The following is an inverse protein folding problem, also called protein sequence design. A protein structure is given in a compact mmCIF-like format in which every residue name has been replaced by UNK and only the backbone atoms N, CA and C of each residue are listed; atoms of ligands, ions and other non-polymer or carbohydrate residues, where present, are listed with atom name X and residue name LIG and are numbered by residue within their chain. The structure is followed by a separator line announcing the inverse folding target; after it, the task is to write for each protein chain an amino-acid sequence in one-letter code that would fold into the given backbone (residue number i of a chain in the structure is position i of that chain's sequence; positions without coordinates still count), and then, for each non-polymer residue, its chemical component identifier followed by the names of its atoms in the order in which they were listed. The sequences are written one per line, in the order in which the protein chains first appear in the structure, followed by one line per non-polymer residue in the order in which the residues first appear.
data_IF_001219460747
#
_entry.id   IF_001219460747
#
_cell.length_a   1.000
_cell.length_b   1.000
_cell.length_c   1.000
_cell.angle_alpha   90.00
_cell.angle_beta   90.00
_cell.angle_gamma   90.00
#
_symmetry.space_group_name_H-M   'P 1'
#
loop_
_entity.id
_entity.type
_entity.pdbx_description
1 polymer ?
#
# COMPACT_ATOMS: atom_id res chain seq x y z
N UNK A 1 12.16 12.77 -6.61
CA UNK A 1 10.59 12.80 -6.62
C UNK A 1 10.29 13.75 -7.86
N UNK A 2 9.67 13.54 -8.09
CA UNK A 2 8.97 14.24 -9.61
C UNK A 2 8.51 15.65 -9.14
N UNK A 3 8.61 16.46 -9.63
CA UNK A 3 7.83 17.76 -9.42
C UNK A 3 6.22 17.82 -9.61
N UNK A 4 5.41 18.89 -8.64
CA UNK A 4 3.86 18.53 -8.82
C UNK A 4 3.27 17.40 -8.65
N UNK A 5 3.63 16.10 -8.18
CA UNK A 5 2.97 15.17 -7.43
C UNK A 5 2.47 14.61 -6.19
N UNK A 6 2.00 14.65 -5.77
CA UNK A 6 1.72 14.22 -4.09
C UNK A 6 2.33 12.63 -3.59
N UNK A 7 3.06 12.56 -2.91
CA UNK A 7 3.27 11.42 -2.32
C UNK A 7 2.75 10.98 -1.37
N UNK A 8 2.08 9.85 -1.43
CA UNK A 8 1.01 9.37 -0.04
C UNK A 8 2.33 7.91 -0.07
N UNK A 9 2.84 7.67 1.54
CA UNK A 9 3.46 6.88 2.26
C UNK A 9 2.74 6.05 2.96
N UNK A 10 3.18 5.14 3.37
CA UNK A 10 2.47 4.34 4.91
C UNK A 10 1.49 3.82 4.96
N UNK A 11 0.67 3.64 3.56
CA UNK A 11 -1.13 3.18 3.27
C UNK A 11 -1.63 4.68 3.72
N UNK A 12 -1.48 5.58 3.85
CA UNK A 12 -1.49 7.14 3.88
C UNK A 12 -1.73 7.84 5.35
N UNK A 13 -0.76 7.35 6.03
CA UNK A 13 -0.13 7.99 7.50
C UNK A 13 0.84 9.20 6.77
N UNK A 14 1.48 9.32 6.18
CA UNK A 14 2.53 10.72 5.72
C UNK A 14 2.55 11.10 3.87
N UNK A 15 2.58 12.23 3.63
CA UNK A 15 2.16 12.71 2.66
C UNK A 15 3.39 14.18 2.60
N UNK A 16 3.91 13.88 0.93
CA UNK A 16 4.43 15.03 0.71
C UNK A 16 4.39 15.48 -0.41
N UNK A 17 3.70 16.91 -0.54
CA UNK A 17 3.37 17.86 -1.33
C UNK A 17 4.06 19.24 -1.35
N UNK A 18 4.67 19.29 -2.67
CA UNK A 18 5.07 20.95 -2.98
C UNK A 18 6.58 20.77 -2.04
N UNK A 19 7.07 19.86 -1.51
CA UNK A 19 8.30 19.92 -0.37
C UNK A 19 7.80 20.04 1.12
N UNK A 20 6.71 19.66 1.17
CA UNK A 20 6.21 19.87 2.68
C UNK A 20 5.57 18.71 3.15
N UNK A 21 6.29 17.85 4.19
CA UNK A 21 5.93 16.56 4.71
C UNK A 21 4.83 17.10 5.74
N UNK A 22 3.88 16.22 5.58
CA UNK A 22 3.00 15.76 6.77
C UNK A 22 2.78 14.57 7.38
N UNK A 23 2.54 14.32 8.39
CA UNK A 23 1.83 13.22 9.44
C UNK A 23 0.98 12.88 9.45
N UNK A 24 -0.22 11.86 9.60
CA UNK A 24 -1.65 12.16 9.86
C UNK A 24 -1.63 11.58 11.76
N UNK A 25 -2.33 12.53 12.20
CA UNK A 25 -2.42 12.32 13.76
C UNK A 25 -2.10 10.98 14.49
N UNK A 26 -1.76 10.38 15.31
CA UNK A 26 -1.83 9.39 15.75
C UNK A 26 -0.82 8.07 14.83
N UNK A 27 -0.56 8.48 13.72
CA UNK A 27 0.21 7.57 12.65
C UNK A 27 1.64 6.84 13.61
N UNK A 28 1.94 7.67 14.35
CA UNK A 28 3.36 7.49 15.04
C UNK A 28 2.88 6.48 16.70
N UNK A 29 1.78 6.54 17.15
CA UNK A 29 1.24 6.09 18.27
C UNK A 29 1.90 4.62 18.58
N UNK A 30 2.06 3.78 17.40
CA UNK A 30 2.61 2.39 17.44
C UNK A 30 4.00 2.16 17.31
N UNK A 31 4.76 3.36 17.08
CA UNK A 31 6.26 3.08 17.31
C UNK A 31 7.02 2.32 17.98
N UNK A 32 6.69 2.38 19.79
CA UNK A 32 7.42 1.75 20.93
C UNK A 32 6.98 0.09 20.83
N UNK A 33 5.68 -0.17 20.22
CA UNK A 33 4.94 -1.57 20.06
C UNK A 33 5.29 -2.46 19.33
N UNK A 34 5.53 -1.68 18.00
CA UNK A 34 6.67 -2.06 16.55
C UNK A 34 7.48 -2.47 17.26
N UNK A 35 8.32 -1.48 17.84
CA UNK A 35 10.04 -1.69 18.65
C UNK A 35 9.86 -2.89 18.93
N UNK A 36 9.21 -2.95 20.22
CA UNK A 36 8.85 -4.40 21.04
C UNK A 36 8.60 -5.37 20.26
N UNK A 37 8.08 -5.64 19.38
CA UNK A 37 7.60 -6.76 18.24
C UNK A 37 8.69 -7.31 17.84
N UNK A 38 10.06 -5.95 16.96
CA UNK A 38 11.05 -6.51 15.95
C UNK A 38 12.13 -6.82 16.95
N UNK A 39 11.93 -6.70 18.47
CA UNK A 39 13.11 -7.57 19.26
C UNK A 39 13.29 -8.87 19.22
N UNK A 40 11.99 -8.99 18.59
CA UNK A 40 11.70 -10.83 18.33
C UNK A 40 11.92 -11.63 16.99
N UNK A 41 11.43 -10.68 16.28
CA UNK A 41 11.27 -10.80 14.76
C UNK A 41 12.62 -10.56 14.10
N UNK A 42 13.20 -9.65 14.31
CA UNK A 42 14.35 -9.22 13.51
C UNK A 42 15.90 -10.20 13.46
N UNK A 43 15.96 -11.07 14.79
CA UNK A 43 17.02 -11.87 14.68
C UNK A 43 16.99 -13.23 14.20
N UNK A 44 15.61 -13.34 14.00
CA UNK A 44 15.12 -14.65 13.16
C UNK A 44 15.48 -14.13 11.95
N UNK A 45 14.37 -12.83 10.90
CA UNK A 45 14.76 -12.89 9.86
C UNK A 45 16.42 -12.76 9.74
N UNK A 46 17.08 -11.99 10.28
CA UNK A 46 18.64 -12.34 10.11
C UNK A 46 19.08 -13.48 10.04
N UNK A 47 18.99 -14.40 10.90
CA UNK A 47 19.30 -15.97 11.18
C UNK A 47 18.66 -16.41 9.48
N UNK A 48 17.35 -16.21 9.15
CA UNK A 48 17.24 -16.96 7.89
C UNK A 48 17.69 -16.10 6.32
N UNK A 49 18.51 -14.98 6.63
CA UNK A 49 19.30 -14.32 5.96
C UNK A 49 18.41 -12.98 5.18
N UNK A 50 17.18 -13.00 6.08
CA UNK A 50 16.27 -12.07 5.22
C UNK A 50 16.70 -10.73 4.76
N UNK A 51 16.22 -9.83 4.24
CA UNK A 51 16.46 -8.47 4.00
C UNK A 51 14.79 -7.70 4.95
N UNK A 52 15.14 -6.62 5.90
CA UNK A 52 13.88 -6.03 6.48
C UNK A 52 14.11 -4.33 6.02
N UNK A 53 13.38 -3.73 5.88
CA UNK A 53 13.01 -2.34 5.79
C UNK A 53 12.15 -1.41 6.81
N UNK A 54 12.99 -0.04 7.39
CA UNK A 54 11.94 0.12 8.47
C UNK A 54 11.68 1.85 7.51
N UNK A 55 10.45 2.10 7.60
CA UNK A 55 9.75 2.92 6.93
C UNK A 55 9.05 3.69 8.12
N UNK A 56 9.30 3.75 9.52
CA UNK A 56 9.07 4.85 10.38
C UNK A 56 7.83 3.94 10.95
N UNK A 57 6.87 4.01 9.87
CA UNK A 57 5.34 3.65 10.61
C UNK A 57 4.97 2.53 10.51
N UNK A 58 5.63 1.46 9.30
CA UNK A 58 5.78 0.30 9.15
C UNK A 58 7.33 -0.61 8.84
N UNK A 59 7.32 -1.69 9.18
CA UNK A 59 8.56 -2.41 9.05
C UNK A 59 8.12 -3.52 8.07
N UNK A 60 8.79 -3.32 6.71
CA UNK A 60 8.55 -4.69 6.10
C UNK A 60 9.49 -5.51 6.06
N UNK A 61 9.23 -7.37 6.28
CA UNK A 61 10.38 -8.45 6.12
C UNK A 61 9.95 -8.67 4.65
N UNK A 62 11.09 -8.95 3.62
CA UNK A 62 11.47 -9.61 2.29
C UNK A 62 11.90 -10.68 2.84
N UNK A 63 11.00 -12.24 2.12
CA UNK A 63 10.95 -13.21 2.39
C UNK A 63 11.36 -14.26 1.03
N UNK A 64 11.70 -13.26 -0.29
CA UNK A 64 11.68 -13.61 -1.87
C UNK A 64 13.59 -14.27 -1.49
N UNK A 65 14.19 -13.91 -0.86
CA UNK A 65 15.17 -14.23 -0.85
C UNK A 65 16.04 -15.34 0.26
N UNK A 66 14.66 -16.37 0.91
CA UNK A 66 14.93 -17.11 1.63
C UNK A 66 15.42 -18.13 1.06
N UNK A 67 16.75 -18.83 2.27
CA UNK A 67 16.86 -20.31 1.24
C UNK A 67 15.69 -21.23 1.64
N UNK A 68 15.23 -21.62 2.16
CA UNK A 68 13.96 -21.82 2.30
C UNK A 68 12.83 -21.27 3.45
N UNK A 69 11.55 -20.80 2.36
CA UNK A 69 10.54 -19.75 2.22
C UNK A 69 9.93 -20.30 3.13
N UNK A 70 9.51 -21.61 3.38
CA UNK A 70 8.42 -22.45 4.38
C UNK A 70 8.85 -22.12 5.56
N UNK A 71 10.24 -22.53 5.97
CA UNK A 71 10.78 -22.86 7.12
C UNK A 71 11.06 -21.12 7.89
N UNK A 72 11.27 -20.14 6.84
CA UNK A 72 11.56 -18.87 7.37
C UNK A 72 10.28 -18.22 7.61
N UNK A 73 9.03 -18.26 6.95
CA UNK A 73 7.51 -18.17 7.51
C UNK A 73 7.48 -18.82 8.75
N UNK A 74 7.28 -20.01 8.64
CA UNK A 74 6.98 -20.63 10.21
C UNK A 74 7.64 -20.17 11.50
N UNK A 75 9.20 -19.64 10.92
CA UNK A 75 10.42 -18.86 12.48
C UNK A 75 9.83 -17.67 12.94
N UNK A 76 9.19 -16.99 11.34
CA UNK A 76 8.83 -15.67 11.67
C UNK A 76 7.05 -15.73 12.58
N UNK A 77 6.76 -16.48 11.86
CA UNK A 77 5.21 -16.62 12.57
C UNK A 77 5.32 -17.26 14.33
N UNK A 78 6.05 -18.38 14.74
CA UNK A 78 7.03 -18.59 15.51
C UNK A 78 7.17 -16.93 16.78
N UNK A 79 7.51 -16.40 16.10
CA UNK A 79 8.91 -15.20 16.56
C UNK A 79 7.04 -14.04 17.31
N UNK A 80 6.12 -13.84 16.40
CA UNK A 80 5.03 -12.89 16.24
C UNK A 80 4.22 -13.83 17.41
N UNK A 81 4.03 -14.75 17.48
CA UNK A 81 3.56 -15.48 18.54
C UNK A 81 3.86 -14.87 20.02
N UNK A 82 5.03 -14.95 20.27
CA UNK A 82 5.82 -15.25 21.22
C UNK A 82 6.32 -13.36 21.56
N UNK A 83 5.78 -12.49 20.68
CA UNK A 83 6.39 -11.17 20.85
C UNK A 83 5.25 -9.99 21.57
N UNK A 84 5.33 -9.79 22.29
CA UNK A 84 4.76 -8.79 23.09
C UNK A 84 3.99 -7.29 22.47
N UNK A 85 2.68 -7.14 22.55
CA UNK A 85 2.13 -6.24 22.15
C UNK A 85 1.45 -6.76 20.81
N UNK A 86 1.75 -7.57 20.20
CA UNK A 86 1.96 -7.89 18.31
C UNK A 86 0.14 -8.03 18.22
N UNK A 87 -0.64 -8.38 19.03
CA UNK A 87 -2.30 -7.95 19.06
C UNK A 87 -2.80 -6.57 18.78
N UNK A 88 -1.65 -5.82 19.42
CA UNK A 88 -2.34 -4.32 19.15
C UNK A 88 -1.62 -3.44 18.04
N UNK A 89 -0.98 -4.68 17.03
CA UNK A 89 -0.58 -4.27 15.67
C UNK A 89 -0.94 -4.75 14.54
N UNK A 90 -1.22 -4.65 13.32
CA UNK A 90 -1.40 -5.15 12.43
C UNK A 90 -0.31 -5.91 11.88
N UNK A 91 -0.91 -6.80 11.37
CA UNK A 91 0.30 -8.26 10.68
C UNK A 91 0.27 -8.76 9.37
N UNK A 92 0.78 -8.33 8.41
CA UNK A 92 0.10 -9.02 6.92
C UNK A 92 1.07 -9.40 6.34
N UNK A 93 0.99 -10.52 5.39
CA UNK A 93 1.66 -11.77 5.09
C UNK A 93 0.83 -11.24 3.63
N UNK A 94 2.21 -10.37 2.68
CA UNK A 94 2.03 -10.02 1.30
C UNK A 94 2.66 -10.94 0.11
N UNK A 95 2.91 -10.86 -1.12
CA UNK A 95 3.26 -11.42 -2.03
C UNK A 95 5.36 -11.25 -1.04
N UNK A 96 5.31 -12.57 -0.49
CA UNK A 96 7.10 -12.53 -0.38
C UNK A 96 7.27 -11.63 0.44
N UNK A 97 6.70 -11.18 0.94
CA UNK A 97 6.50 -10.17 2.47
C UNK A 97 5.71 -10.20 3.87
N UNK A 98 6.25 -9.83 4.91
CA UNK A 98 5.76 -9.71 6.61
C UNK A 98 5.75 -7.99 6.33
N UNK A 99 4.80 -7.73 6.54
CA UNK A 99 4.68 -6.04 7.01
C UNK A 99 3.68 -6.31 8.53
N UNK A 100 4.42 -5.09 9.54
CA UNK A 100 4.33 -5.17 10.67
C UNK A 100 4.15 -3.47 10.43
N UNK A 101 2.95 -3.19 11.41
CA UNK A 101 2.35 -1.97 10.98
C UNK A 101 1.52 -1.44 12.35
N UNK A 102 1.10 -0.01 13.02
CA UNK A 102 0.04 0.36 13.77
C UNK A 102 -1.64 -0.44 13.31
N UNK A 103 -2.44 -0.22 13.88
CA UNK A 103 -3.48 -0.59 14.29
C UNK A 103 -4.44 0.35 13.92
N UNK A 104 -3.86 1.77 12.91
CA UNK A 104 -4.11 3.38 12.50
C UNK A 104 -5.88 3.35 11.99
N UNK A 105 -5.91 2.24 11.09
CA UNK A 105 -6.85 1.78 10.26
C UNK A 105 -6.41 2.48 9.39
N UNK A 106 -5.49 2.85 8.91
CA UNK A 106 -5.08 3.75 7.65
C UNK A 106 -4.87 2.77 6.52
N UNK A 107 -5.51 2.87 5.03
CA UNK A 107 -4.94 2.33 3.98
C UNK A 107 -5.18 3.73 3.10
N UNK A 108 -5.33 2.60 1.86
CA UNK A 108 -5.25 3.53 0.27
C UNK A 108 -6.12 4.61 0.04
N UNK A 109 -7.56 3.64 0.42
CA UNK A 109 -8.73 4.10 1.08
C UNK A 109 -9.00 5.26 1.01
N UNK A 110 -8.46 5.58 2.41
CA UNK A 110 -8.40 6.90 2.84
C UNK A 110 -7.99 7.70 2.37
N UNK A 111 -6.91 7.38 2.20
CA UNK A 111 -6.06 8.77 0.62
C UNK A 111 -6.64 8.92 -0.27
N UNK A 112 -7.32 7.98 -1.04
CA UNK A 112 -8.09 8.60 -2.28
C UNK A 112 -9.28 9.36 -2.01
N UNK A 113 -10.03 8.87 -0.78
CA UNK A 113 -11.00 10.02 0.02
C UNK A 113 -10.55 11.32 -0.13
N UNK A 114 -9.44 11.11 0.57
CA UNK A 114 -8.94 12.50 1.38
C UNK A 114 -8.33 13.58 0.56
N UNK A 115 -7.82 13.08 -0.54
CA UNK A 115 -7.44 13.74 -1.79
C UNK A 115 -8.25 14.32 -2.61
N UNK A 116 -9.07 12.94 -2.86
CA UNK A 116 -10.91 13.74 -3.64
C UNK A 116 -11.05 14.90 -3.48
N UNK A 117 -11.67 14.92 -1.77
CA UNK A 117 -12.46 15.77 -1.09
C UNK A 117 -11.08 17.43 -1.21
N UNK A 118 -9.64 17.09 -0.85
CA UNK A 118 -9.22 17.84 -0.60
C UNK A 118 -8.82 18.88 -2.11
N UNK A 119 -8.64 18.84 -2.87
CA UNK A 119 -8.82 18.83 -4.20
C UNK A 119 -9.77 18.76 -5.35
N UNK A 120 -11.03 18.99 -4.40
CA UNK A 120 -12.19 19.14 -5.01
C UNK A 120 -12.55 18.68 -6.57
N UNK A 121 -11.91 17.07 -6.94
CA UNK A 121 -11.89 16.58 -8.07
C UNK A 121 -13.11 16.38 -8.52
N UNK A 122 -13.13 16.53 -10.20
CA UNK A 122 -14.36 15.88 -10.73
C UNK A 122 -13.98 14.78 -11.18
N UNK A 123 -12.66 14.27 -11.06
CA UNK A 123 -12.59 12.99 -12.07
C UNK A 123 -11.62 12.44 -11.08
N UNK A 124 -11.50 10.94 -10.96
CA UNK A 124 -10.52 10.48 -10.62
C UNK A 124 -10.22 9.02 -10.86
N UNK A 125 -8.97 8.84 -11.35
CA UNK A 125 -8.32 7.42 -11.98
C UNK A 125 -7.58 6.39 -10.95
N UNK A 126 -7.68 5.10 -9.99
CA UNK A 126 -6.76 4.68 -9.62
C UNK A 126 -6.23 3.65 -9.71
N UNK A 127 -4.95 3.39 -10.15
CA UNK A 127 -4.33 2.04 -10.93
C UNK A 127 -3.44 1.75 -9.61
N UNK A 128 -3.87 -0.11 -10.14
CA UNK A 128 -2.77 -0.82 -8.69
C UNK A 128 -2.89 -1.82 -8.98
N UNK A 129 -2.03 -2.74 -7.92
CA UNK A 129 -1.25 -4.26 -8.66
C UNK A 129 -1.61 -5.50 -7.68
N UNK A 130 -1.69 -4.96 -6.17
CA UNK A 130 -1.33 -5.74 -4.92
C UNK A 130 -2.43 -5.50 -4.21
N UNK A 131 -2.66 -6.94 -3.28
CA UNK A 131 -4.01 -6.95 -2.28
C UNK A 131 -3.94 -5.59 -1.46
N UNK A 132 -2.83 -4.47 -1.20
CA UNK A 132 -3.09 -3.37 -0.28
C UNK A 132 -3.47 -2.28 -1.58
N UNK A 133 -3.90 -2.40 -2.74
CA UNK A 133 -4.67 -1.61 -3.29
C UNK A 133 -5.87 -2.15 -3.53
N UNK A 134 -6.17 -3.07 -2.84
CA UNK A 134 -7.79 -3.64 -2.75
C UNK A 134 -8.88 -2.58 -1.90
N UNK A 135 -8.38 -2.13 -0.91
CA UNK A 135 -8.99 -0.71 -0.15
C UNK A 135 -8.92 0.37 -1.02
N UNK A 136 -7.99 0.70 -1.55
CA UNK A 136 -8.16 1.68 -2.94
C UNK A 136 -9.30 1.34 -3.89
N UNK A 137 -9.18 0.54 -4.33
CA UNK A 137 -10.51 0.33 -5.28
C UNK A 137 -11.67 0.16 -4.75
N UNK A 138 -11.58 -0.55 -3.69
CA UNK A 138 -13.40 -0.36 -2.95
C UNK A 138 -13.87 0.97 -2.80
N UNK A 139 -12.65 1.68 -2.34
CA UNK A 139 -13.29 3.23 -2.25
C UNK A 139 -13.55 4.25 -3.50
N UNK A 140 -12.84 3.88 -4.72
CA UNK A 140 -13.10 3.99 -6.29
C UNK A 140 -14.90 3.51 -6.49
N UNK A 141 -14.76 2.14 -6.34
CA UNK A 141 -16.05 1.66 -6.56
C UNK A 141 -16.99 2.54 -5.29
N UNK A 142 -17.06 2.99 -4.27
CA UNK A 142 -18.27 3.64 -3.19
C UNK A 142 -18.51 4.76 -4.00
N UNK A 143 -16.99 5.49 -4.11
CA UNK A 143 -17.25 6.35 -5.02
C UNK A 143 -18.31 6.64 -6.20
N UNK A 144 -18.07 5.62 -7.12
CA UNK A 144 -19.26 5.74 -8.33
C UNK A 144 -20.67 5.30 -7.98
N UNK A 145 -20.67 4.17 -6.92
CA UNK A 145 -22.21 3.98 -6.03
C UNK A 145 -22.44 5.36 -5.60
N UNK A 146 -21.92 6.81 -5.23
CA UNK A 146 -22.47 7.43 -4.28
C UNK A 146 -22.55 8.47 -5.64
N UNK A 147 -22.26 8.62 -6.23
CA UNK A 147 -22.06 9.31 -7.71
C UNK A 147 -21.67 10.99 -7.67
N UNK A 148 -20.51 10.83 -6.58
CA UNK A 148 -20.00 12.29 -6.17
C UNK A 148 -18.98 12.91 -6.90
N UNK A 149 -18.41 11.48 -8.05
CA UNK A 149 -17.47 12.18 -8.86
C UNK A 149 -17.10 11.15 -9.89
N UNK A 150 -17.00 11.44 -10.87
CA UNK A 150 -16.62 9.70 -11.84
C UNK A 150 -15.32 9.42 -12.18
N UNK A 151 -15.65 8.09 -11.61
CA UNK A 151 -14.25 7.28 -11.12
C UNK A 151 -14.35 6.29 -11.78
N UNK A 152 -12.76 5.86 -11.95
CA UNK A 152 -12.59 4.25 -12.54
C UNK A 152 -11.27 3.93 -11.83
N UNK A 153 -11.44 2.59 -11.78
CA UNK A 153 -10.66 1.95 -11.47
C UNK A 153 -9.95 1.05 -12.48
N UNK A 154 -8.53 0.97 -12.36
CA UNK A 154 -7.68 0.32 -13.57
C UNK A 154 -7.01 -0.86 -12.32
N UNK A 155 -7.11 -2.15 -13.09
CA UNK A 155 -5.85 -3.10 -12.00
C UNK A 155 -4.86 -3.83 -13.47
N UNK A 156 -3.51 -3.73 -12.54
CA UNK A 156 -2.49 -4.31 -13.40
C UNK A 156 -1.66 -5.47 -13.08
N UNK A 157 -2.93 -6.68 -14.53
CA UNK A 157 -3.11 -7.99 -14.47
C UNK A 157 -1.41 -8.14 -14.57
N UNK A 158 -1.15 -9.16 -13.89
CA UNK A 158 -0.21 -10.14 -13.72
C UNK A 158 -0.19 -11.55 -13.22
N UNK A 159 0.86 -12.67 -12.92
CA UNK A 159 0.94 -13.47 -12.29
C UNK A 159 1.01 -13.68 -10.63
N UNK A 160 -0.24 -14.01 -9.97
CA UNK A 160 -0.33 -13.20 -8.80
C UNK A 160 -1.31 -12.31 -8.47
N UNK A 161 -1.95 -11.43 -9.31
CA UNK A 161 -3.00 -10.36 -8.82
C UNK A 161 -3.84 -11.16 -8.02
N UNK A 162 -4.18 -10.21 -6.70
CA UNK A 162 -5.22 -11.03 -6.58
C UNK A 162 -6.77 -10.77 -7.11
N UNK A 163 -7.61 -11.92 -6.65
CA UNK A 163 -9.05 -12.31 -7.46
C UNK A 163 -10.52 -11.17 -7.13
N UNK A 164 -9.86 -10.52 -5.96
CA UNK A 164 -10.51 -9.43 -5.19
C UNK A 164 -10.52 -8.59 -5.25
N UNK A 165 -9.19 -7.69 -6.49
CA UNK A 165 -8.30 -6.56 -6.61
C UNK A 165 -9.30 -6.97 -8.54
N UNK A 166 -9.23 -7.88 -9.18
CA UNK A 166 -9.77 -7.99 -10.35
C UNK A 166 -11.60 -7.06 -10.54
N UNK A 167 -11.77 -8.10 -9.27
CA UNK A 167 -13.48 -8.04 -9.41
C UNK A 167 -13.97 -7.08 -9.31
N UNK A 168 -13.10 -5.78 -8.57
CA UNK A 168 -13.33 -4.48 -8.29
C UNK A 168 -12.92 -3.40 -9.53
N UNK A 169 -11.97 -3.92 -10.18
CA UNK A 169 -11.28 -2.67 -11.45
C UNK A 169 -12.89 -2.63 -12.62
N UNK A 170 -12.40 -1.78 -12.72
CA UNK A 170 -13.30 -1.06 -14.08
C UNK A 170 -12.86 -2.07 -15.67
N UNK A 171 -11.57 -1.41 -15.27
CA UNK A 171 -10.24 -2.24 -16.21
C UNK A 171 -8.63 -2.89 -16.27
N UNK A 172 -8.53 -3.40 -16.94
CA UNK A 172 -7.46 -3.83 -16.52
C UNK A 172 -6.15 -3.26 -17.82
N UNK A 173 -5.02 -3.33 -17.69
CA UNK A 173 -3.59 -3.16 -18.33
C UNK A 173 -3.07 -4.53 -17.71
N UNK A 174 -1.99 -5.31 -18.79
CA UNK A 174 -1.22 -6.40 -18.61
C UNK A 174 0.32 -5.90 -18.12
N UNK A 175 0.63 -4.74 -17.63
CA UNK A 175 2.27 -4.63 -17.26
C UNK A 175 2.05 -3.01 -16.50
N UNK A 176 3.16 -2.74 -15.82
CA UNK A 176 3.52 -1.72 -15.89
C UNK A 176 3.76 -0.85 -16.96
N UNK A 177 4.64 -1.30 -18.02
CA UNK A 177 5.04 -0.63 -19.36
C UNK A 177 3.39 -0.56 -20.23
N UNK A 178 2.37 -0.63 -19.40
CA UNK A 178 1.17 -0.72 -20.69
C UNK A 178 0.68 0.30 -19.27
N UNK A 179 0.74 0.70 -18.63
CA UNK A 179 0.14 1.80 -17.67
C UNK A 179 1.04 3.13 -18.12
N UNK A 180 2.29 3.10 -18.39
CA UNK A 180 3.11 4.21 -18.86
C UNK A 180 2.56 4.43 -20.61
N UNK A 181 2.02 3.66 -21.19
CA UNK A 181 1.44 4.20 -22.31
C UNK A 181 0.26 4.76 -22.27
N UNK A 182 -0.59 4.32 -21.06
CA UNK A 182 -1.94 4.49 -20.90
C UNK A 182 -1.50 6.09 -20.63
N UNK A 183 -0.60 6.03 -19.68
CA UNK A 183 -0.27 7.20 -18.86
C UNK A 183 0.01 8.67 -19.93
N UNK A 184 0.44 7.96 -21.06
CA UNK A 184 1.32 9.25 -22.06
C UNK A 184 -0.16 9.21 -22.94
N UNK A 185 -1.08 8.33 -23.78
CA UNK A 185 -2.11 8.89 -24.22
C UNK A 185 -3.07 9.60 -23.73
N UNK A 186 -3.44 9.74 -21.89
CA UNK A 186 -4.31 10.08 -21.81
C UNK A 186 -3.40 11.70 -21.12
N UNK A 187 -1.98 11.99 -21.42
CA UNK A 187 -1.88 13.18 -21.48
C UNK A 187 -2.16 14.10 -22.54
N UNK A 188 -1.87 13.03 -23.83
CA UNK A 188 -2.04 13.43 -25.20
C UNK A 188 -3.56 14.05 -25.74
N UNK A 189 -4.06 12.99 -25.19
CA UNK A 189 -5.66 13.63 -25.63
C UNK A 189 -6.07 14.62 -24.26
N UNK A 190 -5.70 14.81 -23.05
CA UNK A 190 -6.16 15.85 -22.62
C UNK A 190 -5.29 17.05 -23.13
N UNK A 191 -4.45 17.53 -23.88
CA UNK A 191 -3.57 18.24 -24.36
C UNK A 191 -4.26 19.14 -25.56
N UNK A 192 -5.30 17.78 -26.73
CA UNK A 192 -5.95 17.38 -27.58
C UNK A 192 -7.63 18.35 -27.32
N UNK A 193 -7.85 18.24 -26.28
CA UNK A 193 -9.26 19.15 -25.70
C UNK A 193 -8.84 20.56 -25.46
N UNK A 194 -7.80 21.60 -25.50
CA UNK A 194 -7.50 22.18 -25.12
C UNK A 194 -7.90 23.32 -25.96
#
# INVERSE_FOLDING_TARGET
NIDGIIYVGNHGAEYISDGEYRVVDGAGEARDRIDAVLKHVIPVAEDEGLFWEDKGFSVTIHTRKARDLEKAERRLESALETAPEVKALDVFWGNLVLEIRGRTGLHKGHAVRELARDHSLESLIFIGDDTTDIDGMRAVRDIQNDGSLEAIGIVVNHDGTPQGLMDLADYSVNSVSEVGKFLLWLADSASQRR
#
